data_IF_488217549104
#
_entry.id   IF_488217549104
#
_cell.length_a   1.000
_cell.length_b   1.000
_cell.length_c   1.000
_cell.angle_alpha   90.00
_cell.angle_beta   90.00
_cell.angle_gamma   90.00
#
_symmetry.space_group_name_H-M   'P 1'
#
loop_
_entity.id
_entity.type
_entity.pdbx_description
1 polymer ?
#
# COMPACT_ATOMS: atom_id res chain seq x y z
N UNK A 1 8.09 0.73 -12.63
CA UNK A 1 7.96 0.95 -11.20
C UNK A 1 8.41 -1.00 -10.65
N UNK A 2 8.90 -1.46 -9.75
CA UNK A 2 9.10 -2.75 -9.38
C UNK A 2 8.87 -2.79 -7.97
N UNK A 3 8.06 -3.74 -8.24
CA UNK A 3 7.11 -4.17 -6.46
C UNK A 3 8.80 -5.43 -5.94
N UNK A 4 9.00 -4.71 -4.81
CA UNK A 4 10.16 -5.57 -4.01
C UNK A 4 9.62 -6.37 -3.36
N UNK A 5 8.34 -6.43 -2.79
CA UNK A 5 7.97 -6.88 -1.49
C UNK A 5 6.69 -7.86 -1.89
N UNK A 6 6.36 -8.78 -0.92
CA UNK A 6 5.03 -9.68 -0.73
C UNK A 6 4.83 -9.62 0.43
N UNK A 7 3.81 -8.68 0.87
CA UNK A 7 3.51 -8.68 2.16
C UNK A 7 2.28 -9.66 2.54
N UNK A 8 2.05 -11.00 3.05
CA UNK A 8 1.20 -12.01 3.70
C UNK A 8 0.88 -11.69 5.07
N UNK A 9 -0.43 -11.34 4.51
CA UNK A 9 -1.37 -10.45 6.36
C UNK A 9 -2.32 -11.79 6.74
N UNK A 10 -1.09 -13.07 7.34
CA UNK A 10 -1.84 -14.33 8.05
C UNK A 10 -2.51 -13.52 8.91
N UNK A 11 -3.98 -13.33 9.27
CA UNK A 11 -4.83 -13.35 10.21
C UNK A 11 -6.02 -14.76 10.48
N UNK A 12 -5.18 -15.91 9.72
CA UNK A 12 -6.10 -16.67 10.02
C UNK A 12 -5.11 -18.01 10.42
N UNK A 13 -5.27 -18.00 11.76
CA UNK A 13 -5.65 -19.21 12.39
C UNK A 13 -4.42 -18.73 14.16
N UNK A 14 -4.18 -19.92 15.23
CA UNK A 14 -3.25 -19.22 16.51
C UNK A 14 -1.96 -19.15 15.76
N UNK A 15 -1.26 -18.03 15.51
CA UNK A 15 0.10 -18.03 14.89
C UNK A 15 0.79 -18.04 16.71
N UNK A 16 1.82 -18.70 16.65
CA UNK A 16 2.88 -18.42 17.94
C UNK A 16 2.62 -16.63 17.99
N UNK A 17 3.09 -16.47 19.03
CA UNK A 17 3.47 -14.64 19.26
C UNK A 17 4.52 -14.28 18.48
N UNK A 18 4.04 -13.63 17.20
CA UNK A 18 5.75 -12.71 16.77
C UNK A 18 5.81 -11.44 17.34
N UNK A 19 7.59 -11.47 17.42
CA UNK A 19 8.14 -10.18 17.62
C UNK A 19 8.19 -9.52 16.52
N UNK A 20 7.70 -8.28 17.05
CA UNK A 20 8.13 -7.23 15.60
C UNK A 20 9.90 -7.20 15.39
N UNK A 21 9.90 -6.85 14.07
CA UNK A 21 10.96 -6.72 13.76
C UNK A 21 12.31 -7.84 14.13
N UNK A 22 11.04 -9.13 13.93
CA UNK A 22 11.93 -10.29 13.94
C UNK A 22 11.75 -11.05 12.57
N UNK A 23 12.56 -11.69 12.20
CA UNK A 23 12.69 -12.84 11.03
C UNK A 23 12.00 -14.13 11.16
N UNK A 24 11.41 -14.81 10.70
CA UNK A 24 10.91 -16.25 10.50
C UNK A 24 10.89 -16.67 8.99
N UNK A 25 11.31 -18.04 8.86
CA UNK A 25 11.00 -18.81 7.90
C UNK A 25 9.79 -18.55 7.69
N UNK A 26 9.46 -19.09 6.00
CA UNK A 26 8.00 -19.14 6.11
C UNK A 26 8.34 -19.69 4.19
N UNK A 27 7.26 -20.82 4.17
CA UNK A 27 7.25 -21.73 2.87
C UNK A 27 6.07 -21.02 2.45
N UNK A 28 6.17 -20.50 1.01
CA UNK A 28 5.03 -20.18 0.30
C UNK A 28 4.89 -20.94 -1.16
N UNK A 29 3.63 -21.25 -1.35
CA UNK A 29 3.93 -21.67 -2.38
C UNK A 29 2.57 -20.95 -3.09
N UNK A 30 2.60 -21.15 -4.45
CA UNK A 30 1.21 -20.58 -5.34
C UNK A 30 0.81 -21.66 -6.28
N UNK A 31 -0.65 -22.38 -6.20
CA UNK A 31 -1.16 -22.93 -6.90
C UNK A 31 -0.34 -24.73 -6.86
N UNK A 32 0.33 -24.90 -7.90
CA UNK A 32 0.83 -26.21 -7.36
C UNK A 32 2.37 -26.14 -8.13
N UNK A 33 2.75 -25.04 -7.53
CA UNK A 33 4.11 -24.77 -8.19
C UNK A 33 5.30 -25.32 -7.33
N UNK A 34 6.46 -24.98 -7.24
CA UNK A 34 7.32 -25.19 -6.47
C UNK A 34 7.36 -24.25 -5.15
N UNK A 35 7.56 -24.61 -3.85
CA UNK A 35 7.82 -23.89 -2.48
C UNK A 35 8.49 -23.07 -3.12
N UNK A 36 8.57 -21.66 -2.41
CA UNK A 36 9.61 -20.76 -2.26
C UNK A 36 9.88 -20.35 -0.65
N UNK A 37 11.42 -21.08 -0.22
CA UNK A 37 11.49 -21.10 1.13
C UNK A 37 11.64 -19.30 1.17
N UNK A 38 11.06 -18.46 1.63
CA UNK A 38 11.20 -17.18 2.27
C UNK A 38 11.69 -17.01 3.53
N UNK A 39 12.56 -15.85 4.00
CA UNK A 39 12.48 -15.19 4.98
C UNK A 39 11.96 -14.01 5.24
N UNK A 40 10.77 -14.21 5.92
CA UNK A 40 9.63 -12.90 6.62
C UNK A 40 10.11 -12.28 7.30
N UNK A 41 10.22 -10.92 7.51
CA UNK A 41 10.13 -9.88 8.94
C UNK A 41 8.61 -9.64 9.00
N UNK A 42 8.55 -10.14 10.31
CA UNK A 42 7.52 -9.67 11.24
C UNK A 42 6.98 -8.23 11.04
N UNK A 43 5.84 -7.80 11.24
CA UNK A 43 5.99 -5.93 11.14
C UNK A 43 4.59 -5.88 12.03
N UNK A 44 4.45 -4.96 12.57
CA UNK A 44 2.79 -4.79 14.02
C UNK A 44 2.44 -3.91 12.76
N UNK A 45 1.34 -3.78 12.61
CA UNK A 45 -0.29 -3.05 11.77
C UNK A 45 -0.61 -2.66 13.02
N UNK A 46 -0.87 -2.56 14.09
CA UNK A 46 -1.49 -1.99 14.87
C UNK A 46 -2.14 -3.32 16.02
N UNK A 47 -3.49 -3.43 14.90
CA UNK A 47 -4.48 -4.28 15.60
C UNK A 47 -3.79 -5.62 14.85
N UNK A 48 -2.70 -6.35 14.64
CA UNK A 48 -2.45 -7.92 13.82
C UNK A 48 -0.77 -7.93 13.40
N UNK A 49 -0.23 -8.97 13.84
CA UNK A 49 1.39 -8.98 12.93
C UNK A 49 1.45 -9.48 11.54
N UNK A 50 1.94 -8.54 10.69
CA UNK A 50 2.19 -8.85 9.04
C UNK A 50 3.51 -9.83 9.11
N UNK A 51 3.66 -10.67 8.30
CA UNK A 51 4.47 -11.30 8.24
C UNK A 51 4.88 -10.83 6.12
N UNK A 52 6.10 -10.10 6.52
CA UNK A 52 6.42 -9.31 5.17
C UNK A 52 7.55 -10.05 4.67
N UNK A 53 7.74 -10.90 3.31
CA UNK A 53 8.52 -11.43 2.63
C UNK A 53 9.07 -10.46 1.35
N UNK A 54 9.96 -10.72 1.30
CA UNK A 54 10.78 -9.81 -0.31
C UNK A 54 11.60 -10.32 -1.26
N UNK A 55 11.34 -9.81 -2.61
CA UNK A 55 11.88 -10.67 -3.25
C UNK A 55 12.53 -9.67 -4.39
N UNK A 56 13.83 -10.18 -4.79
CA UNK A 56 14.46 -9.23 -6.07
C UNK A 56 14.26 -9.58 -7.35
N UNK A 57 13.09 -10.56 -7.51
CA UNK A 57 12.68 -11.06 -8.62
C UNK A 57 11.26 -10.16 -9.57
N UNK A 58 12.01 -9.24 -11.03
CA UNK A 58 11.30 -8.65 -11.17
C UNK A 58 10.00 -9.42 -11.73
N UNK A 59 10.12 -10.23 -12.32
CA UNK A 59 8.87 -11.42 -12.98
C UNK A 59 8.02 -11.32 -12.10
N UNK A 60 7.98 -11.05 -10.85
CA UNK A 60 7.20 -11.79 -9.60
C UNK A 60 6.15 -11.67 -10.00
N UNK A 61 5.57 -10.03 -10.31
CA UNK A 61 4.39 -9.91 -10.04
C UNK A 61 3.74 -10.32 -11.01
N UNK A 62 4.23 -10.35 -12.55
CA UNK A 62 3.63 -10.25 -13.25
C UNK A 62 3.09 -12.55 -13.56
N UNK A 63 4.49 -13.22 -12.94
CA UNK A 63 3.84 -14.43 -12.21
C UNK A 63 2.48 -14.53 -11.35
N UNK A 64 2.71 -13.94 -10.50
CA UNK A 64 1.72 -13.70 -9.17
C UNK A 64 0.25 -13.49 -10.03
N UNK A 65 0.16 -12.46 -10.63
CA UNK A 65 -1.30 -11.98 -11.01
C UNK A 65 -1.84 -12.92 -12.15
N UNK A 66 -0.69 -14.20 -12.51
CA UNK A 66 -1.23 -15.54 -13.04
C UNK A 66 -1.87 -16.51 -12.11
N UNK A 67 -1.67 -16.22 -10.94
CA UNK A 67 -1.81 -17.41 -9.87
C UNK A 67 -3.36 -17.74 -9.47
N UNK A 68 -3.55 -18.91 -9.19
CA UNK A 68 -5.49 -18.62 -8.34
C UNK A 68 -5.30 -18.67 -6.98
N UNK A 69 -4.06 -19.27 -6.47
CA UNK A 69 -4.09 -19.67 -4.97
C UNK A 69 -2.53 -18.85 -4.55
N UNK A 70 -2.46 -18.90 -3.27
CA UNK A 70 -1.22 -18.81 -2.64
C UNK A 70 -2.07 -19.66 -1.21
N UNK A 71 -0.58 -20.45 -0.96
CA UNK A 71 -0.35 -20.79 0.08
C UNK A 71 0.82 -20.51 0.79
N UNK A 72 0.72 -20.59 2.58
CA UNK A 72 1.56 -19.72 3.27
C UNK A 72 1.90 -21.09 4.74
N UNK A 73 2.87 -21.52 5.00
CA UNK A 73 2.99 -22.45 5.82
C UNK A 73 4.35 -22.02 6.97
N UNK A 74 4.17 -22.04 8.23
CA UNK A 74 5.46 -21.13 9.09
C UNK A 74 5.33 -22.49 10.19
N UNK A 75 6.70 -23.29 10.46
CA UNK A 75 6.66 -24.34 11.32
C UNK A 75 5.48 -25.56 11.14
N UNK A 76 5.58 -25.81 9.73
CA UNK A 76 4.83 -26.89 9.50
C UNK A 76 3.34 -26.84 9.25
N UNK A 77 2.71 -25.62 9.75
CA UNK A 77 1.55 -25.32 10.08
C UNK A 77 1.19 -24.36 8.65
N UNK A 78 -0.07 -24.94 8.52
CA UNK A 78 -0.52 -23.47 7.38
C UNK A 78 -1.10 -22.44 8.19
N UNK A 79 -0.75 -21.24 7.48
CA UNK A 79 -0.96 -19.30 8.55
C UNK A 79 -1.91 -18.89 7.50
N UNK A 80 -1.84 -18.89 6.16
CA UNK A 80 -2.77 -18.67 5.26
C UNK A 80 -2.87 -19.51 3.69
N UNK A 81 -4.32 -19.50 3.47
CA UNK A 81 -4.72 -20.14 1.93
C UNK A 81 -5.31 -18.89 1.81
N UNK A 82 -5.23 -18.17 0.88
CA UNK A 82 -5.60 -17.01 0.20
C UNK A 82 -6.24 -17.36 -1.28
N UNK A 83 -7.01 -17.63 -1.92
CA UNK A 83 -8.45 -17.31 -3.28
C UNK A 83 -7.47 -15.96 -3.90
N UNK A 84 -6.85 -16.27 -5.23
CA UNK A 84 -6.23 -14.80 -5.83
C UNK A 84 -6.99 -15.44 -7.15
N UNK A 85 -8.15 -16.13 -7.02
CA UNK A 85 -9.37 -15.61 -8.24
C UNK A 85 -9.93 -14.65 -8.47
N UNK A 86 -9.75 -14.20 -9.68
CA UNK A 86 -10.33 -12.45 -9.55
C UNK A 86 -9.73 -11.65 -9.10
N UNK A 87 -8.71 -11.59 -8.54
CA UNK A 87 -8.03 -10.92 -7.92
C UNK A 87 -7.09 -9.84 -9.08
N UNK A 88 -6.78 -10.06 -9.72
CA UNK A 88 -6.28 -9.92 -11.06
C UNK A 88 -7.45 -8.52 -11.53
N UNK A 89 -8.54 -8.74 -11.56
CA UNK A 89 -9.62 -7.61 -12.11
C UNK A 89 -9.34 -6.98 -11.12
N UNK A 90 -9.88 -7.20 -9.89
CA UNK A 90 -10.08 -6.37 -8.77
C UNK A 90 -8.27 -5.44 -8.53
N UNK A 91 -6.86 -5.71 -8.85
CA UNK A 91 -6.22 -5.05 -9.00
C UNK A 91 -6.19 -3.95 -10.23
N UNK A 92 -6.44 -4.47 -11.58
CA UNK A 92 -6.83 -3.54 -12.55
C UNK A 92 -7.62 -2.44 -12.55
N UNK A 93 -8.92 -2.60 -12.02
CA UNK A 93 -9.55 -1.96 -11.49
C UNK A 93 -8.97 -0.64 -10.91
N UNK A 94 -8.52 -0.80 -9.34
CA UNK A 94 -7.64 -0.30 -8.61
C UNK A 94 -6.86 0.54 -9.59
N UNK A 95 -6.15 0.26 -10.39
CA UNK A 95 -4.95 0.72 -11.08
C UNK A 95 -6.11 1.49 -11.90
N UNK A 96 -6.52 1.21 -12.83
CA UNK A 96 -8.02 2.11 -13.74
C UNK A 96 -8.22 3.63 -13.14
N UNK A 97 -8.64 2.78 -11.71
CA UNK A 97 -9.15 3.85 -11.08
C UNK A 97 -8.02 5.10 -10.53
N UNK A 98 -6.80 5.02 -10.00
CA UNK A 98 -5.57 5.64 -10.16
C UNK A 98 -5.34 6.41 -10.90
N UNK A 99 -5.37 5.60 -12.09
CA UNK A 99 -4.97 6.71 -13.68
C UNK A 99 -5.80 7.56 -13.94
N UNK A 100 -7.38 7.31 -13.57
CA UNK A 100 -8.16 8.10 -13.92
C UNK A 100 -8.39 9.43 -13.14
N UNK A 101 -7.89 9.26 -11.87
CA UNK A 101 -7.82 10.04 -10.60
C UNK A 101 -6.36 10.61 -11.06
N UNK A 102 -5.39 10.43 -11.32
CA UNK A 102 -4.26 11.39 -11.54
C UNK A 102 -4.65 12.33 -12.71
N UNK A 103 -5.01 11.43 -14.16
CA UNK A 103 -5.10 12.42 -14.84
C UNK A 103 -6.18 13.83 -15.00
N UNK A 104 -7.14 13.83 -14.44
CA UNK A 104 -8.20 14.71 -13.52
C UNK A 104 -6.83 16.36 -12.38
N UNK A 105 -6.32 14.75 -11.62
CA UNK A 105 -5.68 15.60 -10.89
C UNK A 105 -4.17 16.81 -11.90
N UNK A 106 -3.67 15.93 -12.97
CA UNK A 106 -2.49 16.45 -13.61
C UNK A 106 -3.50 17.79 -14.56
N UNK A 107 -4.58 17.28 -14.83
CA UNK A 107 -4.74 18.86 -15.58
C UNK A 107 -5.41 19.78 -14.90
N UNK A 108 -6.20 19.58 -13.50
CA UNK A 108 -6.29 20.59 -12.07
C UNK A 108 -5.19 21.02 -11.77
N UNK A 109 -3.89 20.81 -12.28
CA UNK A 109 -2.66 21.48 -11.63
C UNK A 109 -2.64 22.83 -11.88
N UNK A 110 -2.48 24.15 -11.35
CA UNK A 110 -2.16 25.15 -11.39
C UNK A 110 -1.33 25.97 -12.47
N UNK A 111 -1.65 26.25 -13.60
CA UNK A 111 -0.79 26.93 -14.08
C UNK A 111 0.19 27.83 -12.96
N UNK A 112 1.58 28.21 -13.39
CA UNK A 112 2.60 28.83 -12.65
C UNK A 112 1.98 30.26 -12.99
N UNK A 113 1.06 30.99 -13.41
CA UNK A 113 0.33 32.07 -13.55
C UNK A 113 -0.87 32.64 -13.50
N UNK A 114 -1.45 31.83 -12.74
CA UNK A 114 -2.90 31.97 -11.61
C UNK A 114 -2.72 32.81 -10.51
N UNK A 115 -2.40 34.37 -10.55
CA UNK A 115 -2.06 35.00 -9.92
C UNK A 115 -3.18 35.03 -9.03
N UNK A 116 -3.01 34.22 -7.76
CA UNK A 116 -4.25 34.64 -6.62
C UNK A 116 -5.07 35.66 -6.43
N UNK A 117 -6.20 36.30 -6.63
CA UNK A 117 -6.57 37.50 -6.88
C UNK A 117 -7.01 38.04 -5.68
N UNK A 118 -7.04 36.54 -4.51
CA UNK A 118 -6.48 36.90 -3.12
C UNK A 118 -5.08 37.21 -2.26
N UNK A 119 -4.66 36.97 -2.78
CA UNK A 119 -2.84 37.37 -2.51
C UNK A 119 -2.69 38.64 -2.08
N UNK A 120 -3.38 38.86 -0.76
CA UNK A 120 -3.09 40.53 -0.11
C UNK A 120 -1.75 40.72 -0.33
N UNK A 121 -1.12 41.47 -1.46
CA UNK A 121 0.29 42.26 -1.20
C UNK A 121 0.26 42.62 -0.06
N UNK A 122 1.32 42.57 1.26
CA UNK A 122 1.31 43.10 2.07
C UNK A 122 1.53 44.95 1.76
N UNK A 123 0.09 45.38 1.81
CA UNK A 123 0.27 47.47 1.73
C UNK A 123 0.18 47.49 3.25
N UNK A 124 1.48 47.82 3.25
CA UNK A 124 1.44 48.91 4.11
C UNK A 124 0.46 49.93 4.97
N UNK A 125 0.67 49.32 6.57
CA UNK A 125 0.13 49.88 7.50
C UNK A 125 -1.07 50.97 6.84
N UNK A 126 -2.32 50.96 6.65
CA UNK A 126 -3.08 51.95 6.55
C UNK A 126 -4.23 51.65 8.26
N UNK A 127 -3.44 52.86 8.92
CA UNK A 127 -4.35 53.51 9.96
C UNK A 127 -5.41 53.18 10.23
N UNK A 128 -6.19 52.28 10.87
CA UNK A 128 -7.68 51.96 10.87
C UNK A 128 -8.37 53.29 11.99
N UNK A 129 -8.40 54.46 11.45
CA UNK A 129 -9.23 55.31 12.46
C UNK A 129 -10.49 55.29 11.84
N UNK A 130 -11.88 54.90 12.40
CA UNK A 130 -12.91 55.28 12.82
C UNK A 130 -13.45 54.10 12.40
N UNK A 131 -13.52 53.01 13.26
CA UNK A 131 -14.35 51.70 13.51
C UNK A 131 -15.61 52.21 14.64
N UNK A 132 -16.89 52.00 13.25
CA UNK A 132 -17.99 52.55 13.74
C UNK A 132 -18.96 51.66 14.93
N UNK A 133 -18.39 50.43 15.48
CA UNK A 133 -18.55 49.25 16.16
C UNK A 133 -18.41 49.38 17.42
N UNK A 134 -17.50 50.28 18.30
CA UNK A 134 -16.98 50.58 19.73
C UNK A 134 -18.24 51.36 20.14
N UNK A 135 -18.84 50.56 20.62
CA UNK A 135 -20.53 50.93 22.13
C UNK A 135 -20.03 50.63 23.17
#
# INVERSE_FOLDING_TARGET
>A
MAFKAIGIVAHQGPIPPLEAGKEYPIKVQFDRSSIWDATATARDIGTSMLLVATTTDTNFVAEFAKKLTVRAEFNGRQIAKLRLDRSAKAITAMLDCQRAVNEVTAKSAPSPSQSDPFEQTPMSEVKSSDDPFDL
#
